data_IF_942469345965
#
_entry.id   IF_942469345965
#
_cell.length_a   1.000
_cell.length_b   1.000
_cell.length_c   1.000
_cell.angle_alpha   90.00
_cell.angle_beta   90.00
_cell.angle_gamma   90.00
#
_symmetry.space_group_name_H-M   'P 1'
#
loop_
_entity.id
_entity.type
_entity.pdbx_description
1 polymer ?
#
# COMPACT_ATOMS: atom_id res chain seq x y z
N UNK A 1 23.36 8.24 12.79
CA UNK A 1 22.82 7.57 11.50
C UNK A 1 23.40 6.20 11.69
N UNK A 2 24.63 5.48 11.95
CA UNK A 2 24.75 3.98 12.50
C UNK A 2 23.69 3.35 13.35
N UNK A 3 23.62 3.78 14.08
CA UNK A 3 22.83 3.31 15.12
C UNK A 3 21.23 3.07 14.79
N UNK A 4 20.58 4.20 14.42
CA UNK A 4 19.32 3.88 13.92
C UNK A 4 19.34 3.13 12.72
N UNK A 5 20.26 2.97 11.76
CA UNK A 5 20.18 2.21 10.68
C UNK A 5 20.58 0.81 11.44
N UNK A 6 21.00 0.27 12.58
CA UNK A 6 21.52 -0.78 13.26
C UNK A 6 20.18 -1.84 14.08
N UNK A 7 19.04 -0.72 14.78
CA UNK A 7 18.45 -0.97 15.38
C UNK A 7 17.15 -1.14 14.09
N UNK A 8 16.85 -0.13 13.02
CA UNK A 8 16.05 -0.40 11.88
C UNK A 8 16.45 -1.86 11.57
N UNK A 9 17.46 -2.14 11.03
CA UNK A 9 17.95 -3.79 10.54
C UNK A 9 17.59 -4.75 11.24
N UNK A 10 17.81 -4.38 12.56
CA UNK A 10 17.43 -5.58 13.97
C UNK A 10 16.04 -5.57 13.83
N UNK A 11 14.81 -4.69 13.80
CA UNK A 11 13.70 -4.59 14.20
C UNK A 11 13.05 -5.52 12.91
N UNK A 12 13.61 -4.54 11.33
CA UNK A 12 13.14 -5.43 10.60
C UNK A 12 13.40 -7.51 10.07
N UNK A 13 14.84 -7.73 10.83
CA UNK A 13 15.06 -8.96 10.46
C UNK A 13 14.67 -9.91 11.29
N UNK A 14 13.88 -9.17 12.76
CA UNK A 14 12.78 -10.25 13.66
C UNK A 14 11.57 -10.26 12.96
N UNK A 15 11.00 -9.25 12.32
CA UNK A 15 9.82 -9.10 11.69
C UNK A 15 9.85 -10.60 10.59
N UNK A 16 10.91 -10.08 9.23
CA UNK A 16 10.90 -11.58 8.47
C UNK A 16 11.26 -12.81 9.32
N UNK A 17 11.46 -12.81 10.43
CA UNK A 17 11.72 -14.42 10.97
C UNK A 17 10.84 -14.41 11.95
N UNK A 18 10.04 -13.93 12.02
CA UNK A 18 8.64 -13.97 12.13
C UNK A 18 7.66 -14.72 11.35
N UNK A 19 7.78 -13.79 10.36
CA UNK A 19 7.05 -14.09 9.11
C UNK A 19 7.23 -15.91 8.88
N UNK A 20 8.55 -15.67 8.58
CA UNK A 20 9.25 -17.12 7.97
C UNK A 20 8.58 -18.06 8.95
N UNK A 21 8.61 -18.21 10.01
CA UNK A 21 8.51 -19.03 11.11
C UNK A 21 7.06 -19.70 11.48
N UNK A 22 6.55 -18.44 11.34
CA UNK A 22 4.65 -18.64 11.58
C UNK A 22 3.70 -18.52 10.13
N UNK A 23 4.62 -18.48 8.65
CA UNK A 23 3.78 -18.19 7.49
C UNK A 23 3.17 -19.93 7.12
N UNK A 24 3.91 -21.23 7.67
CA UNK A 24 3.46 -22.61 7.25
C UNK A 24 3.72 -22.57 5.48
N UNK A 25 3.29 -23.53 5.06
CA UNK A 25 3.12 -23.78 3.59
C UNK A 25 2.52 -22.69 2.88
N UNK A 26 3.08 -22.21 1.59
CA UNK A 26 3.03 -21.47 0.62
C UNK A 26 1.54 -21.47 0.38
N UNK A 27 1.18 -22.90 -0.17
CA UNK A 27 0.52 -23.14 -0.88
C UNK A 27 -0.95 -23.23 -0.38
N UNK A 28 -0.85 -23.07 0.94
CA UNK A 28 -2.44 -22.58 2.28
C UNK A 28 -2.30 -21.34 2.87
N UNK A 29 -0.93 -20.35 2.77
CA UNK A 29 -0.37 -19.18 2.74
C UNK A 29 -1.10 -18.29 2.10
N UNK A 30 -0.74 -18.42 0.46
CA UNK A 30 -1.19 -17.72 -0.35
C UNK A 30 -2.54 -17.22 -0.88
N UNK A 31 -2.98 -18.49 -0.56
CA UNK A 31 -5.35 -18.33 -0.81
C UNK A 31 -5.85 -17.75 0.57
N UNK A 32 -5.04 -17.64 1.85
CA UNK A 32 -5.53 -17.24 3.25
C UNK A 32 -5.34 -15.51 3.19
N UNK A 33 -3.79 -15.34 2.26
CA UNK A 33 -3.54 -14.16 2.36
C UNK A 33 -4.39 -13.48 0.84
N UNK A 34 -4.79 -14.06 0.02
CA UNK A 34 -5.39 -13.33 -1.26
C UNK A 34 -6.88 -12.98 -0.55
N UNK A 35 -7.45 -14.51 0.25
CA UNK A 35 -8.93 -13.77 0.58
C UNK A 35 -8.72 -12.60 1.35
N UNK A 36 -7.78 -12.58 2.33
CA UNK A 36 -7.74 -11.43 3.06
C UNK A 36 -7.44 -9.87 2.56
N UNK A 37 -6.73 -10.41 1.47
CA UNK A 37 -6.97 -8.59 0.51
C UNK A 37 -7.67 -8.72 -0.12
N UNK A 38 -8.69 -9.42 -0.48
CA UNK A 38 -10.12 -9.36 -1.61
C UNK A 38 -11.16 -8.36 -0.06
N UNK A 39 -11.49 -9.15 0.82
CA UNK A 39 -11.96 -8.59 2.15
C UNK A 39 -11.39 -6.84 2.36
N UNK A 40 -10.17 -6.84 2.27
CA UNK A 40 -9.50 -5.66 2.75
C UNK A 40 -9.56 -4.42 1.78
N UNK A 41 -9.80 -4.95 0.20
CA UNK A 41 -9.69 -4.19 -1.02
C UNK A 41 -11.24 -3.46 -0.90
N UNK A 42 -12.10 -4.69 -0.58
CA UNK A 42 -13.99 -4.13 -0.79
C UNK A 42 -13.95 -3.18 0.85
N UNK A 43 -13.77 -3.66 1.80
CA UNK A 43 -13.38 -3.19 2.91
C UNK A 43 -12.96 -1.09 2.54
N UNK A 44 -11.60 -1.08 1.90
CA UNK A 44 -10.99 0.07 1.55
C UNK A 44 -12.16 0.90 0.15
N UNK A 45 -12.80 0.09 -0.83
CA UNK A 45 -13.68 0.73 -1.42
C UNK A 45 -14.75 1.19 -0.68
N UNK A 46 -15.38 0.63 -0.21
CA UNK A 46 -16.83 1.45 0.43
C UNK A 46 -16.12 2.33 1.27
N UNK A 47 -15.16 2.47 2.36
CA UNK A 47 -14.34 3.44 3.11
C UNK A 47 -14.54 4.81 2.15
N UNK A 48 -13.86 4.34 0.87
CA UNK A 48 -13.59 5.57 -0.01
C UNK A 48 -15.11 5.97 -0.42
N UNK A 49 -15.69 5.28 -0.63
CA UNK A 49 -17.02 5.50 -1.60
C UNK A 49 -18.18 6.14 -0.16
N UNK A 50 -18.10 5.72 0.75
CA UNK A 50 -18.59 6.61 1.62
C UNK A 50 -18.43 8.04 2.07
N UNK A 51 -16.81 8.10 2.05
CA UNK A 51 -16.44 9.58 2.65
C UNK A 51 -16.33 10.11 1.67
N UNK A 52 -15.61 10.17 0.39
CA UNK A 52 -15.66 10.83 -0.85
C UNK A 52 -16.74 10.67 -1.97
N UNK A 53 -17.70 9.86 -2.21
CA UNK A 53 -19.10 9.83 -3.16
C UNK A 53 -20.27 9.17 -2.24
N UNK A 54 -20.56 9.95 -1.16
CA UNK A 54 -21.84 9.09 -0.35
C UNK A 54 -23.08 8.95 -1.16
N UNK A 55 -23.34 10.11 -2.37
CA UNK A 55 -24.18 10.18 -3.07
C UNK A 55 -24.43 8.59 -4.64
N UNK A 56 -23.18 8.63 -4.34
CA UNK A 56 -22.77 6.98 -5.44
C UNK A 56 -23.38 5.89 -4.93
N UNK A 57 -23.61 6.03 -3.77
CA UNK A 57 -23.76 4.73 -2.93
C UNK A 57 -25.41 3.88 -2.92
N UNK A 58 -26.34 4.87 -3.28
CA UNK A 58 -27.60 4.27 -3.65
C UNK A 58 -27.88 4.91 -4.62
N UNK A 59 -29.36 3.89 -4.69
CA UNK A 59 -30.09 3.87 -6.16
C UNK A 59 -29.69 2.98 -7.21
N UNK A 60 -29.80 3.83 -8.12
CA UNK A 60 -29.36 3.12 -9.32
C UNK A 60 -27.93 2.81 -9.34
N UNK A 61 -27.33 3.92 -8.78
CA UNK A 61 -25.69 4.12 -8.94
C UNK A 61 -25.46 3.01 -8.10
N UNK A 62 -25.79 2.95 -7.13
CA UNK A 62 -25.40 1.94 -5.81
C UNK A 62 -25.20 1.00 -6.24
N UNK A 63 -25.98 0.06 -7.09
CA UNK A 63 -26.13 -1.04 -7.76
C UNK A 63 -24.96 -0.98 -8.88
N UNK A 64 -24.80 -0.39 -9.58
CA UNK A 64 -23.57 -0.63 -10.11
C UNK A 64 -22.43 -0.34 -9.70
N UNK A 65 -22.22 0.18 -8.46
CA UNK A 65 -20.74 0.56 -8.11
C UNK A 65 -20.59 -1.06 -6.55
N UNK A 66 -22.22 -1.12 -6.20
CA UNK A 66 -21.82 -2.96 -6.14
C UNK A 66 -21.15 -3.95 -6.80
N UNK A 67 -21.47 -4.01 -8.20
CA UNK A 67 -21.07 -4.55 -9.18
C UNK A 67 -19.33 -4.22 -9.33
N UNK A 68 -19.09 -3.31 -9.58
CA UNK A 68 -18.05 -3.04 -9.65
C UNK A 68 -17.06 -3.41 -8.53
N UNK A 69 -17.53 -3.37 -7.41
CA UNK A 69 -16.81 -3.85 -5.83
C UNK A 69 -15.66 -5.11 -6.03
N UNK A 70 -16.60 -6.13 -6.91
CA UNK A 70 -15.99 -7.57 -6.77
C UNK A 70 -14.61 -7.46 -8.01
N UNK A 71 -14.65 -7.27 -9.24
CA UNK A 71 -14.11 -6.78 -9.87
C UNK A 71 -12.45 -6.19 -9.41
N UNK A 72 -13.17 -4.68 -8.92
CA UNK A 72 -11.46 -4.36 -7.77
C UNK A 72 -11.01 -4.99 -6.55
N UNK A 73 -12.12 -5.65 -6.18
CA UNK A 73 -11.32 -5.94 -4.79
C UNK A 73 -10.75 -7.42 -5.27
N UNK A 74 -10.94 -7.87 -6.40
CA UNK A 74 -9.93 -9.25 -6.97
C UNK A 74 -8.73 -8.49 -7.61
N UNK A 75 -8.84 -7.81 -7.93
CA UNK A 75 -7.33 -7.23 -9.07
C UNK A 75 -6.62 -6.49 -8.26
N UNK A 76 -7.54 -5.36 -7.29
CA UNK A 76 -6.40 -5.01 -5.92
C UNK A 76 -5.52 -5.93 -5.48
N UNK A 77 -6.28 -7.33 -4.71
CA UNK A 77 -5.88 -8.05 -3.86
C UNK A 77 -5.13 -9.04 -4.47
N UNK A 78 -5.30 -9.01 -5.70
CA UNK A 78 -3.82 -9.83 -6.51
C UNK A 78 -2.48 -8.94 -6.66
N UNK A 79 -2.46 -7.68 -6.68
CA UNK A 79 -1.95 -6.53 -6.92
C UNK A 79 -1.15 -6.70 -5.57
N UNK A 80 -2.15 -6.55 -4.42
CA UNK A 80 -1.46 -6.69 -2.96
C UNK A 80 -0.43 -8.30 -2.76
N UNK A 81 -1.30 -9.21 -3.18
CA UNK A 81 -0.59 -10.14 -2.87
C UNK A 81 0.55 -10.21 -3.40
N UNK A 82 0.75 -9.94 -4.46
CA UNK A 82 1.89 -9.69 -5.49
C UNK A 82 2.95 -8.64 -5.00
N UNK A 83 2.48 -7.60 -4.79
CA UNK A 83 3.53 -6.51 -3.74
C UNK A 83 4.09 -6.93 -2.83
N UNK A 84 3.26 -7.45 -1.46
CA UNK A 84 3.75 -8.01 -0.53
C UNK A 84 4.65 -9.14 -0.64
N UNK A 85 4.48 -9.52 -2.07
CA UNK A 85 5.95 -11.23 -1.56
C UNK A 85 6.94 -10.32 -2.43
N UNK A 86 6.90 -9.38 -3.30
CA UNK A 86 8.00 -8.44 -4.05
C UNK A 86 8.82 -7.91 -2.95
N UNK A 87 7.95 -7.37 -1.31
CA UNK A 87 8.37 -6.81 -0.89
C UNK A 87 9.14 -7.64 0.44
N UNK A 88 8.20 -8.67 0.74
CA UNK A 88 9.39 -9.88 1.41
C UNK A 88 10.45 -9.89 0.77
N UNK A 89 10.64 -10.25 -0.49
CA UNK A 89 11.87 -10.66 -1.54
C UNK A 89 13.09 -9.30 -1.37
N UNK A 90 12.35 -7.98 -1.64
CA UNK A 90 13.82 -6.86 -1.30
C UNK A 90 13.98 -6.70 0.06
N UNK A 91 13.27 -7.26 1.12
CA UNK A 91 14.01 -6.97 2.32
C UNK A 91 14.57 -7.71 2.86
N UNK A 92 14.31 -9.25 2.35
CA UNK A 92 15.51 -10.02 2.43
C UNK A 92 17.03 -9.73 1.72
N UNK A 93 16.84 -9.41 0.65
CA UNK A 93 17.65 -8.47 -0.37
C UNK A 93 18.75 -7.59 0.77
N UNK A 94 18.00 -7.03 0.98
CA UNK A 94 18.50 -5.39 2.14
C UNK A 94 18.79 -6.05 3.26
N UNK A 95 18.32 -7.24 3.92
CA UNK A 95 19.35 -7.56 5.00
C UNK A 95 20.20 -8.66 4.82
N UNK A 96 20.91 -8.34 3.88
CA UNK A 96 21.83 -9.42 3.43
C UNK A 96 23.15 -8.10 2.75
N UNK A 97 22.66 -6.65 2.61
CA UNK A 97 23.65 -6.12 2.28
C UNK A 97 24.90 -5.51 3.09
N UNK A 98 25.90 -5.57 3.08
CA UNK A 98 27.10 -4.70 4.03
C UNK A 98 26.94 -2.95 3.92
N UNK A 99 26.66 -2.49 3.07
CA UNK A 99 26.18 -1.14 3.23
C UNK A 99 25.21 -0.63 3.31
N UNK A 100 25.27 0.29 4.28
CA UNK A 100 24.00 1.38 4.59
C UNK A 100 23.12 1.62 3.85
N UNK A 101 24.16 2.32 2.28
CA UNK A 101 23.12 3.21 1.51
C UNK A 101 22.35 2.17 0.47
N UNK A 102 23.13 1.26 0.56
CA UNK A 102 22.60 -0.08 -0.65
C UNK A 102 21.62 -0.66 0.14
N UNK A 103 21.27 -1.02 1.87
CA UNK A 103 20.11 -1.31 2.33
C UNK A 103 19.25 -0.20 2.42
N UNK A 104 19.51 1.14 2.38
CA UNK A 104 18.25 2.45 2.13
C UNK A 104 17.62 2.09 0.53
N UNK A 105 18.62 2.26 -0.18
CA UNK A 105 18.07 1.66 -2.13
C UNK A 105 17.81 0.50 -1.83
N UNK A 106 17.73 -0.18 -1.40
CA UNK A 106 16.38 -1.37 -1.39
C UNK A 106 15.24 -1.35 -0.87
N UNK A 107 15.52 -0.87 -0.10
CA UNK A 107 13.90 0.03 1.06
C UNK A 107 13.39 0.42 0.56
N UNK A 108 13.46 1.65 -0.41
CA UNK A 108 13.00 2.57 -1.40
C UNK A 108 12.48 2.06 -2.58
N UNK A 109 12.85 0.90 -2.79
CA UNK A 109 12.13 0.15 -4.08
C UNK A 109 10.61 -0.15 -3.25
N UNK A 110 10.34 -0.03 -2.37
CA UNK A 110 8.80 -0.45 -1.39
C UNK A 110 7.58 0.75 -1.78
N UNK A 111 8.69 1.87 -1.59
CA UNK A 111 8.19 3.25 -1.75
C UNK A 111 7.38 3.52 -3.52
N UNK A 112 8.46 2.68 -4.36
CA UNK A 112 8.03 2.69 -5.49
C UNK A 112 6.58 1.85 -5.82
N UNK A 113 6.33 0.82 -5.14
CA UNK A 113 5.56 0.10 -5.54
C UNK A 113 4.18 0.29 -4.67
N UNK A 114 4.78 1.48 -3.69
CA UNK A 114 3.72 2.52 -3.47
C UNK A 114 2.83 3.26 -4.20
N UNK A 115 3.70 4.04 -4.94
CA UNK A 115 3.39 4.93 -5.98
C UNK A 115 3.10 3.43 -6.88
N UNK A 116 3.63 2.38 -8.10
CA UNK A 116 2.85 2.20 -8.69
C UNK A 116 1.28 1.19 -8.08
N UNK A 117 1.13 1.34 -7.11
CA UNK A 117 -0.04 0.95 -6.48
C UNK A 117 -1.29 2.22 -6.33
N UNK A 118 -1.11 3.79 -6.54
CA UNK A 118 -1.67 4.39 -7.02
C UNK A 118 -2.26 4.44 -8.30
N UNK A 119 -1.19 4.12 -9.38
CA UNK A 119 -1.65 4.17 -10.84
C UNK A 119 -2.37 2.47 -10.74
N UNK A 120 -2.19 1.62 -9.82
CA UNK A 120 -2.91 0.91 -10.29
C UNK A 120 -4.36 0.60 -9.87
N UNK A 121 -4.86 1.34 -8.82
CA UNK A 121 -6.37 1.59 -8.33
C UNK A 121 -6.84 2.17 -9.78
N UNK A 122 -6.43 3.05 -10.57
CA UNK A 122 -7.47 3.72 -11.94
C UNK A 122 -7.26 2.93 -13.10
N UNK A 123 -5.87 1.79 -13.17
CA UNK A 123 -6.14 0.41 -14.35
C UNK A 123 -7.29 -0.58 -13.47
N UNK A 124 -7.47 -1.25 -12.22
CA UNK A 124 -8.54 -1.45 -12.12
C UNK A 124 -9.97 -0.80 -12.21
N UNK A 125 -9.92 0.36 -11.42
CA UNK A 125 -11.35 0.83 -12.20
C UNK A 125 -11.68 0.68 -13.34
N UNK A 126 -10.86 1.09 -14.26
CA UNK A 126 -11.23 1.44 -15.59
C UNK A 126 -11.61 -0.24 -16.24
N UNK A 127 -10.90 -1.01 -15.51
CA UNK A 127 -10.84 -2.85 -16.21
C UNK A 127 -12.48 -2.99 -15.57
N UNK A 128 -12.85 -2.80 -14.54
CA UNK A 128 -13.64 -2.61 -13.58
C UNK A 128 -14.79 -2.65 -14.43
N UNK A 129 -14.69 -1.27 -14.45
CA UNK A 129 -15.92 -0.63 -15.54
C UNK A 129 -16.16 -1.23 -16.55
N UNK A 130 -15.02 -1.67 -17.43
CA UNK A 130 -15.15 -2.57 -18.67
C UNK A 130 -16.15 -4.21 -18.33
N UNK A 131 -15.53 -4.96 -17.13
CA UNK A 131 -16.21 -5.88 -17.02
C UNK A 131 -17.83 -5.53 -16.83
N UNK A 132 -17.84 -4.80 -15.83
CA UNK A 132 -19.26 -4.44 -15.63
C UNK A 132 -20.28 -4.38 -16.89
N UNK A 133 -19.67 -3.80 -18.00
CA UNK A 133 -19.94 -2.70 -19.42
C UNK A 133 -20.52 -4.29 -20.03
N UNK A 134 -19.38 -5.15 -20.01
CA UNK A 134 -19.43 -6.44 -20.96
C UNK A 134 -20.62 -6.83 -20.62
N UNK A 135 -20.84 -7.09 -19.06
CA UNK A 135 -21.86 -8.52 -18.57
C UNK A 135 -23.41 -7.45 -18.51
N UNK A 136 -23.11 -6.38 -18.89
CA UNK A 136 -24.47 -5.27 -18.94
C UNK A 136 -25.56 -4.97 -20.18
N UNK A 137 -24.33 -5.46 -21.44
CA UNK A 137 -24.48 -5.52 -23.08
C UNK A 137 -25.38 -3.72 -23.21
N UNK A 138 -24.13 -3.21 -22.16
CA UNK A 138 -25.00 -1.41 -22.94
C UNK A 138 -24.03 -0.91 -24.13
N UNK A 139 -24.77 -0.07 -24.93
CA UNK A 139 -24.63 0.71 -25.99
C UNK A 139 -23.55 1.64 -25.73
N UNK A 140 -22.72 1.99 -24.64
CA UNK A 140 -22.01 3.43 -24.27
C UNK A 140 -20.01 2.90 -25.28
N UNK A 141 -19.50 3.00 -26.04
CA UNK A 141 -18.89 2.89 -26.84
C UNK A 141 -17.22 2.97 -25.67
N UNK A 142 -16.74 1.56 -25.72
CA UNK A 142 -15.53 1.84 -24.53
C UNK A 142 -14.59 3.17 -25.20
N UNK A 143 -14.38 3.38 -26.44
CA UNK A 143 -13.80 5.04 -26.63
C UNK A 143 -13.31 6.14 -25.34
N UNK A 144 -15.12 6.41 -25.68
CA UNK A 144 -15.77 7.43 -24.45
C UNK A 144 -14.92 7.56 -23.06
N UNK A 145 -15.51 6.15 -22.59
CA UNK A 145 -15.21 5.69 -21.16
C UNK A 145 -13.34 6.55 -20.52
N UNK A 146 -12.68 5.32 -21.42
CA UNK A 146 -11.51 5.33 -21.26
C UNK A 146 -10.79 6.68 -21.63
N UNK A 147 -11.27 7.67 -22.69
CA UNK A 147 -11.52 9.15 -22.75
C UNK A 147 -11.41 10.12 -21.79
N UNK A 148 -13.06 9.82 -20.69
CA UNK A 148 -12.96 10.47 -19.43
C UNK A 148 -12.37 9.90 -18.54
N UNK A 149 -11.75 8.78 -18.20
CA UNK A 149 -10.87 8.20 -16.49
C UNK A 149 -9.69 9.33 -17.19
N UNK A 150 -9.02 9.33 -18.45
CA UNK A 150 -7.53 9.50 -18.68
C UNK A 150 -7.69 11.28 -18.62
N UNK A 151 -8.84 12.21 -18.81
CA UNK A 151 -9.33 13.22 -18.50
C UNK A 151 -9.50 13.00 -17.28
N UNK A 152 -9.60 13.08 -16.18
CA UNK A 152 -10.16 12.82 -14.78
C UNK A 152 -8.68 12.74 -14.64
N UNK A 153 -7.81 12.11 -14.91
CA UNK A 153 -6.21 12.11 -14.35
C UNK A 153 -5.16 13.20 -14.70
N UNK A 154 -5.47 13.85 -16.31
CA UNK A 154 -4.72 15.06 -16.50
C UNK A 154 -5.31 15.81 -15.61
N UNK A 155 -6.43 15.74 -15.26
CA UNK A 155 -7.43 17.01 -14.97
C UNK A 155 -6.80 17.26 -13.42
N UNK A 156 -6.81 16.10 -12.57
CA UNK A 156 -6.40 15.28 -11.00
C UNK A 156 -4.92 15.94 -11.54
N UNK A 157 -4.16 15.87 -12.01
CA UNK A 157 -2.87 16.11 -12.13
C UNK A 157 -2.26 18.17 -12.17
N UNK A 158 -3.30 18.00 -12.88
CA UNK A 158 -2.88 19.67 -13.00
C UNK A 158 -3.76 20.47 -12.46
N UNK A 159 -4.77 20.02 -11.70
CA UNK A 159 -5.98 21.02 -10.92
C UNK A 159 -6.34 20.06 -9.87
N UNK A 160 -5.24 19.61 -8.49
CA UNK A 160 -5.25 19.06 -7.93
C UNK A 160 -5.86 18.89 -6.32
N UNK A 161 -6.65 20.96 -6.23
CA UNK A 161 -6.97 21.40 -5.43
C UNK A 161 -8.59 20.94 -5.71
N UNK A 162 -8.97 21.31 -6.85
CA UNK A 162 -10.33 21.01 -7.44
C UNK A 162 -10.17 19.25 -7.60
N UNK A 163 -9.68 18.61 -7.39
CA UNK A 163 -9.86 17.00 -7.51
C UNK A 163 -9.12 16.21 -5.95
N UNK A 164 -9.51 17.00 -5.16
CA UNK A 164 -8.98 16.30 -3.73
C UNK A 164 -9.87 15.24 -3.38
N UNK A 165 -11.00 14.97 -3.99
CA UNK A 165 -12.01 14.15 -3.39
C UNK A 165 -11.68 12.34 -4.53
N UNK A 166 -11.21 13.00 -5.29
CA UNK A 166 -10.49 11.60 -6.55
C UNK A 166 -9.28 11.56 -5.84
N UNK A 167 -8.35 12.31 -5.63
CA UNK A 167 -6.93 12.05 -4.86
C UNK A 167 -7.15 11.66 -3.64
N UNK A 168 -7.83 11.56 -3.08
CA UNK A 168 -8.27 10.76 -1.52
C UNK A 168 -9.31 9.43 -1.59
N UNK A 169 -9.83 9.53 -2.85
CA UNK A 169 -10.26 8.41 -2.94
C UNK A 169 -9.46 7.08 -3.38
N UNK A 170 -8.78 7.60 -3.89
CA UNK A 170 -7.13 7.15 -4.89
C UNK A 170 -6.16 6.54 -3.90
N UNK A 171 -6.19 7.18 -2.54
CA UNK A 171 -5.20 7.33 -1.04
C UNK A 171 -5.83 6.27 -0.89
N UNK A 172 -7.43 6.37 -0.27
CA UNK A 172 -8.07 5.53 0.59
C UNK A 172 -8.01 4.18 0.30
N UNK A 173 -8.11 3.65 -1.45
CA UNK A 173 -7.74 2.66 -1.90
C UNK A 173 -6.68 1.94 -2.27
N UNK A 174 -5.76 3.03 -2.00
CA UNK A 174 -4.13 2.57 -2.10
C UNK A 174 -3.73 2.36 -0.90
N UNK A 175 -4.29 2.20 0.38
CA UNK A 175 -4.07 1.78 1.90
C UNK A 175 -3.88 0.22 1.78
N UNK A 176 -4.36 -0.90 1.15
CA UNK A 176 -3.71 -1.93 1.33
C UNK A 176 -3.08 -2.40 0.81
N UNK A 177 -2.35 -1.72 0.11
CA UNK A 177 -1.29 -2.12 -0.74
C UNK A 177 0.11 -1.43 0.02
N UNK A 178 -0.16 -0.70 0.59
CA UNK A 178 0.93 0.14 0.98
C UNK A 178 0.95 -0.12 2.74
N UNK A 179 0.49 -1.38 3.12
CA UNK A 179 0.94 -2.16 4.32
C UNK A 179 2.20 -2.58 4.79
N UNK A 180 3.08 -2.92 3.68
CA UNK A 180 4.38 -3.22 4.23
C UNK A 180 5.46 -1.95 3.90
N UNK A 181 5.15 -0.57 3.17
CA UNK A 181 5.51 0.31 3.28
C UNK A 181 5.58 1.26 4.66
N UNK A 182 4.01 1.36 5.37
CA UNK A 182 3.71 1.70 6.71
C UNK A 182 4.72 1.28 7.55
N UNK A 183 4.76 -0.03 7.52
CA UNK A 183 5.26 -1.07 8.28
C UNK A 183 6.66 -1.00 8.58
N UNK A 184 7.47 -0.43 7.32
CA UNK A 184 9.17 -0.14 6.92
C UNK A 184 9.23 0.79 8.13
N UNK A 185 8.22 2.23 7.73
CA UNK A 185 8.26 3.62 7.73
C UNK A 185 8.09 3.64 9.54
N UNK A 186 6.99 3.32 10.14
CA UNK A 186 6.82 2.54 11.69
C UNK A 186 7.87 2.29 12.28
N UNK A 187 8.87 0.66 11.62
CA UNK A 187 10.06 0.28 12.23
C UNK A 187 11.07 1.18 12.05
N UNK A 188 11.16 2.04 11.28
CA UNK A 188 12.43 3.27 10.98
C UNK A 188 11.94 4.21 12.20
N UNK A 189 10.81 5.05 12.57
CA UNK A 189 9.89 5.91 13.09
C UNK A 189 11.12 5.42 14.82
N UNK A 190 10.27 3.88 15.49
CA UNK A 190 10.34 3.33 15.86
C UNK A 190 12.20 3.39 16.60
N UNK A 191 13.12 2.78 15.53
CA UNK A 191 14.47 3.08 15.87
C UNK A 191 14.72 4.37 16.07
N UNK A 192 14.47 5.25 14.97
CA UNK A 192 14.55 6.63 15.56
C UNK A 192 14.72 7.47 16.88
N UNK A 193 13.34 7.28 17.50
CA UNK A 193 12.86 7.43 18.45
C UNK A 193 13.61 6.83 19.86
N UNK A 194 14.12 5.85 19.92
CA UNK A 194 14.52 4.51 20.66
C UNK A 194 16.21 5.19 20.64
N UNK A 195 16.75 5.42 19.18
CA UNK A 195 18.41 6.16 19.16
C UNK A 195 18.12 7.20 19.63
N UNK A 196 17.41 8.12 19.86
CA UNK A 196 16.68 9.47 20.46
C UNK A 196 17.27 9.75 22.43
N UNK A 197 15.90 8.66 22.07
CA UNK A 197 16.42 8.23 23.91
C UNK A 197 17.47 7.76 24.52
N UNK A 198 17.95 6.59 24.35
CA UNK A 198 19.13 6.15 24.38
C UNK A 198 20.38 7.38 24.43
N UNK A 199 20.45 8.28 23.24
CA UNK A 199 21.20 9.79 23.60
C UNK A 199 21.00 10.97 24.61
N UNK A 200 19.95 10.55 24.79
CA UNK A 200 19.10 11.61 26.22
C UNK A 200 19.32 11.06 27.44
N UNK A 201 19.23 9.82 27.48
CA UNK A 201 19.44 8.91 29.11
C UNK A 201 20.53 8.99 29.42
N UNK A 202 22.15 8.45 28.27
CA UNK A 202 22.93 7.80 28.59
C UNK A 202 23.97 9.00 28.85
N UNK A 203 24.26 10.42 28.67
CA UNK A 203 24.87 11.59 28.68
C UNK A 203 24.81 11.61 30.37
N UNK A 204 24.80 10.92 31.02
CA UNK A 204 24.13 11.49 32.79
C UNK A 204 25.27 10.14 33.14
N UNK A 205 25.90 9.25 32.83
CA UNK A 205 26.59 8.33 33.37
C UNK A 205 27.92 8.11 33.51
N UNK A 206 28.48 9.07 32.22
CA UNK A 206 29.24 9.11 32.03
C UNK A 206 30.74 10.15 32.80
N UNK A 207 30.67 11.12 33.61
CA UNK A 207 31.50 11.84 34.31
C UNK A 207 31.79 11.61 35.85
N UNK A 208 31.83 10.71 36.34
CA UNK A 208 32.17 10.40 38.32
C UNK A 208 32.82 9.57 38.02
N UNK A 209 33.91 9.29 37.18
CA UNK A 209 35.10 7.54 37.41
C UNK A 209 36.21 8.30 37.10
N UNK A 210 36.50 9.31 37.26
CA UNK A 210 38.19 9.67 37.55
C UNK A 210 38.15 10.83 38.48
N UNK A 211 38.18 10.67 39.72
CA UNK A 211 38.88 11.85 40.64
C UNK A 211 39.73 10.61 41.39
#
# INVERSE_FOLDING_TARGET
MHTIISLWRSALYRVVEIYDTRRGSFRSFFPKLFVFFVALNIACYWLAMFTAFPELTSGEAGWHYFKVQFPVGVLGALFDSVSFFATVWIVRRALNTHSATEYVAHLSVDLAIAMLATLWVVFVFTFSGWIINLLAQSSQSYAERSARYNAMLVDAAANPIDNVRNIYFGLVMGLSSALPTVLHLSLFARSTVVAFGKRILLPVVDRREFR
#
